data_IF_023510093186
#
_entry.id   IF_023510093186
#
_cell.length_a   1.000
_cell.length_b   1.000
_cell.length_c   1.000
_cell.angle_alpha   90.00
_cell.angle_beta   90.00
_cell.angle_gamma   90.00
#
_symmetry.space_group_name_H-M   'P 1'
#
loop_
_entity.id
_entity.type
_entity.pdbx_description
1 polymer ?
#
# COMPACT_ATOMS: atom_id res chain seq x y z
N UNK A 1 10.59 -18.35 -11.72
CA UNK A 1 9.32 -18.18 -12.11
C UNK A 1 8.25 -19.53 -11.80
N UNK A 2 8.66 -20.04 -11.12
CA UNK A 2 7.93 -21.11 -9.97
C UNK A 2 7.24 -22.27 -10.89
N UNK A 3 8.36 -22.44 -12.17
CA UNK A 3 8.13 -23.61 -13.01
C UNK A 3 6.61 -23.37 -14.16
N UNK A 4 5.30 -22.31 -13.63
CA UNK A 4 4.66 -22.96 -14.78
C UNK A 4 5.38 -21.89 -15.60
N UNK A 5 3.92 -22.04 -17.19
CA UNK A 5 4.12 -21.31 -18.18
C UNK A 5 3.47 -20.11 -18.25
N UNK A 6 4.22 -18.92 -18.39
CA UNK A 6 3.45 -17.76 -19.12
C UNK A 6 2.97 -17.83 -20.31
N UNK A 7 2.12 -17.11 -20.73
CA UNK A 7 1.47 -17.00 -21.77
C UNK A 7 1.26 -15.93 -22.71
N UNK A 8 2.44 -14.73 -21.44
CA UNK A 8 1.68 -13.37 -21.60
C UNK A 8 0.56 -12.75 -22.65
N UNK A 9 -0.43 -13.42 -22.13
CA UNK A 9 -1.99 -13.01 -22.36
C UNK A 9 -2.56 -11.68 -21.74
N UNK A 10 -1.83 -11.22 -20.94
CA UNK A 10 -1.48 -10.11 -20.33
C UNK A 10 -0.57 -8.72 -20.09
N UNK A 11 -0.25 -8.11 -21.42
CA UNK A 11 0.94 -7.34 -21.52
C UNK A 11 0.47 -5.64 -21.65
N UNK A 12 1.22 -4.92 -21.94
CA UNK A 12 0.79 -3.44 -22.06
C UNK A 12 -0.48 -2.99 -22.11
N UNK A 13 -1.05 -3.24 -23.10
CA UNK A 13 -2.57 -2.99 -23.72
C UNK A 13 -3.45 -3.47 -22.66
N UNK A 14 -3.51 -4.75 -21.93
CA UNK A 14 -4.52 -5.52 -20.94
C UNK A 14 -4.41 -4.37 -19.76
N UNK A 15 -3.07 -4.19 -19.07
CA UNK A 15 -2.84 -3.59 -17.96
C UNK A 15 -3.25 -2.19 -17.79
N UNK A 16 -2.67 -1.87 -19.47
CA UNK A 16 -2.86 0.17 -19.28
C UNK A 16 -4.65 0.05 -19.17
N UNK A 17 -5.34 -0.97 -20.23
CA UNK A 17 -7.02 -0.84 -20.31
C UNK A 17 -7.67 -1.33 -19.10
N UNK A 18 -6.85 -2.04 -18.04
CA UNK A 18 -7.38 -2.19 -16.91
C UNK A 18 -7.18 -1.04 -15.39
N UNK A 19 -6.23 -0.29 -15.73
CA UNK A 19 -6.35 1.07 -15.19
C UNK A 19 -7.51 2.08 -15.23
N UNK A 20 -7.55 1.69 -16.88
CA UNK A 20 -8.64 2.81 -17.33
C UNK A 20 -10.14 2.52 -16.85
N UNK A 21 -9.93 0.93 -17.15
CA UNK A 21 -11.46 0.71 -16.38
C UNK A 21 -11.68 1.00 -14.92
N UNK A 22 -10.57 0.68 -14.51
CA UNK A 22 -11.11 1.10 -12.69
C UNK A 22 -10.77 2.09 -12.31
N UNK A 23 -10.29 3.72 -13.28
CA UNK A 23 -9.75 4.53 -12.97
C UNK A 23 -8.33 4.81 -12.02
N UNK A 24 -7.51 3.89 -11.89
CA UNK A 24 -6.44 4.61 -11.56
C UNK A 24 -5.24 4.60 -12.51
N UNK A 25 -4.47 5.13 -11.83
CA UNK A 25 -2.54 5.63 -12.01
C UNK A 25 -2.02 4.41 -12.10
N UNK A 26 -1.27 4.10 -13.32
CA UNK A 26 -0.50 2.98 -13.73
C UNK A 26 0.72 3.16 -13.27
N UNK A 27 1.02 2.32 -12.29
CA UNK A 27 3.07 2.53 -11.96
C UNK A 27 3.62 1.37 -12.82
N UNK A 28 4.28 1.51 -13.62
CA UNK A 28 5.05 0.29 -14.39
C UNK A 28 6.75 0.81 -13.97
N UNK A 29 7.36 -0.42 -13.89
CA UNK A 29 8.34 -0.84 -13.05
C UNK A 29 9.13 -2.01 -14.18
N UNK A 30 10.18 -0.62 -14.66
CA UNK A 30 11.55 -1.20 -15.81
C UNK A 30 12.14 -2.54 -15.21
N UNK A 31 12.64 -3.54 -15.93
CA UNK A 31 14.05 -4.13 -15.95
C UNK A 31 15.26 -3.59 -16.11
N UNK A 32 15.55 -2.95 -15.15
CA UNK A 32 17.38 -3.01 -15.09
C UNK A 32 18.23 -3.89 -14.48
N UNK A 33 17.69 -5.14 -14.11
CA UNK A 33 19.04 -6.57 -13.77
C UNK A 33 19.52 -6.96 -15.06
N UNK A 34 18.31 -7.17 -15.70
CA UNK A 34 18.76 -8.23 -17.27
C UNK A 34 18.24 -6.98 -18.61
N UNK A 35 17.61 -5.92 -18.94
CA UNK A 35 16.82 -5.04 -19.63
C UNK A 35 18.04 -4.51 -19.77
N UNK A 36 17.94 -3.81 -20.84
CA UNK A 36 18.33 -2.40 -21.74
C UNK A 36 18.11 -1.14 -21.46
N UNK A 37 18.83 0.03 -21.12
CA UNK A 37 18.37 1.51 -21.41
C UNK A 37 17.48 1.49 -22.26
N UNK A 38 18.08 0.95 -23.99
CA UNK A 38 17.11 1.27 -25.05
C UNK A 38 15.54 0.59 -25.08
N UNK A 39 15.54 -0.64 -23.97
CA UNK A 39 14.21 -1.45 -24.37
C UNK A 39 13.37 -0.37 -23.04
N UNK A 40 13.49 0.53 -22.35
CA UNK A 40 12.89 1.19 -21.09
C UNK A 40 12.49 2.12 -21.97
N UNK A 41 13.55 2.95 -22.14
CA UNK A 41 13.04 4.18 -23.20
C UNK A 41 12.21 4.26 -24.47
N UNK A 42 12.44 2.73 -25.28
CA UNK A 42 11.52 2.47 -25.99
C UNK A 42 10.03 2.31 -25.69
N UNK A 43 10.00 1.42 -24.57
CA UNK A 43 8.45 1.36 -23.76
C UNK A 43 7.81 2.59 -23.19
N UNK A 44 8.69 3.33 -22.60
CA UNK A 44 7.97 4.60 -22.69
C UNK A 44 7.38 5.57 -24.01
N UNK A 45 8.24 5.54 -24.44
CA UNK A 45 8.00 6.06 -25.54
C UNK A 45 6.72 5.48 -26.72
N UNK A 46 6.68 3.97 -26.75
CA UNK A 46 5.39 3.52 -26.99
C UNK A 46 4.37 3.62 -26.16
N UNK A 47 4.33 3.83 -24.72
CA UNK A 47 3.43 3.93 -24.34
C UNK A 47 2.90 5.72 -24.23
N UNK A 48 4.03 6.78 -24.55
CA UNK A 48 3.52 7.44 -24.03
C UNK A 48 3.57 8.90 -25.06
N UNK A 49 4.45 8.42 -26.36
CA UNK A 49 4.31 9.59 -27.63
C UNK A 49 3.22 9.71 -28.70
N UNK A 50 2.89 10.52 -28.94
CA UNK A 50 2.30 11.08 -29.24
C UNK A 50 2.54 11.51 -31.20
N UNK A 51 3.65 11.90 -31.18
CA UNK A 51 4.53 11.66 -32.57
C UNK A 51 4.28 10.54 -33.44
N UNK A 52 5.43 10.76 -34.99
CA UNK A 52 5.75 9.93 -35.12
C UNK A 52 7.17 9.32 -34.88
N UNK A 53 6.74 7.84 -34.94
CA UNK A 53 8.34 7.08 -34.15
C UNK A 53 8.10 5.95 -34.82
N UNK A 54 8.89 4.75 -35.01
CA UNK A 54 8.85 2.80 -34.87
C UNK A 54 7.84 2.86 -33.53
N UNK A 55 8.03 3.53 -32.52
CA UNK A 55 7.29 3.17 -31.35
C UNK A 55 6.16 3.42 -31.52
N UNK A 56 5.20 4.60 -31.43
CA UNK A 56 3.95 5.03 -32.00
C UNK A 56 3.57 4.11 -32.61
N UNK A 57 4.56 4.34 -34.12
CA UNK A 57 3.81 3.23 -35.09
C UNK A 57 3.60 1.68 -34.89
N UNK A 58 4.07 1.35 -34.28
CA UNK A 58 3.76 0.10 -33.00
C UNK A 58 2.58 0.07 -32.41
N UNK A 59 2.53 1.03 -31.53
CA UNK A 59 1.45 0.65 -30.29
C UNK A 59 0.12 0.92 -31.55
N UNK A 60 0.13 1.83 -32.61
CA UNK A 60 -1.08 1.91 -33.31
C UNK A 60 -1.25 0.37 -34.35
N UNK A 61 -0.21 0.42 -34.57
CA UNK A 61 -0.25 -1.29 -35.33
C UNK A 61 -0.92 -2.29 -34.42
N UNK A 62 -0.48 -2.54 -33.29
CA UNK A 62 -1.41 -3.37 -32.17
C UNK A 62 -2.43 -2.70 -31.58
N UNK A 63 -3.33 -2.02 -32.04
CA UNK A 63 -4.64 -1.45 -32.34
C UNK A 63 -5.03 -0.44 -31.25
N UNK A 64 -3.52 0.44 -30.95
CA UNK A 64 -4.25 1.57 -29.59
C UNK A 64 -3.45 3.00 -30.51
N UNK A 65 -4.18 3.59 -31.01
CA UNK A 65 -3.92 4.83 -32.14
C UNK A 65 -3.23 5.95 -30.75
N UNK A 66 -3.59 6.25 -29.80
CA UNK A 66 -3.73 7.28 -29.10
C UNK A 66 -2.76 6.94 -27.89
N UNK A 67 -1.71 7.76 -27.21
CA UNK A 67 -0.89 7.52 -26.59
C UNK A 67 -1.85 7.60 -24.79
N UNK A 68 -1.24 6.37 -23.65
CA UNK A 68 -1.64 6.77 -22.69
C UNK A 68 -1.02 7.75 -21.86
N UNK A 69 -1.83 7.79 -20.78
CA UNK A 69 -1.09 8.61 -19.55
C UNK A 69 -0.22 7.89 -18.70
N UNK A 70 1.30 7.85 -18.72
CA UNK A 70 2.24 6.64 -17.30
C UNK A 70 2.37 8.03 -16.55
N UNK A 71 1.77 8.42 -15.69
CA UNK A 71 2.31 9.07 -13.99
C UNK A 71 3.92 8.38 -13.30
N UNK A 72 3.78 7.18 -13.05
CA UNK A 72 4.74 6.82 -12.08
C UNK A 72 5.44 5.53 -13.05
N UNK A 73 6.56 5.97 -13.20
CA UNK A 73 7.69 5.04 -13.51
C UNK A 73 9.11 4.56 -12.35
N UNK A 74 8.77 3.10 -12.21
CA UNK A 74 9.91 2.59 -11.46
C UNK A 74 11.08 2.06 -12.05
N UNK A 75 12.33 2.48 -12.14
CA UNK A 75 13.44 2.17 -12.19
C UNK A 75 14.48 1.02 -11.95
N UNK A 76 13.64 0.17 -11.92
CA UNK A 76 14.28 -1.34 -11.29
C UNK A 76 12.92 -1.76 -10.50
N UNK A 77 13.08 -2.73 -9.49
CA UNK A 77 12.20 -3.46 -8.43
C UNK A 77 13.13 -4.21 -7.93
N UNK A 78 13.54 -4.57 -6.49
CA UNK A 78 14.18 -5.01 -5.71
C UNK A 78 16.31 -5.11 -6.32
N UNK A 79 16.01 -4.16 -6.59
CA UNK A 79 17.40 -4.04 -7.37
C UNK A 79 18.80 -4.66 -6.19
N UNK A 80 18.67 -4.69 -5.11
CA UNK A 80 19.15 -5.37 -4.18
C UNK A 80 19.49 -7.13 -3.96
N UNK A 81 18.61 -7.46 -4.67
CA UNK A 81 18.08 -8.91 -4.41
C UNK A 81 17.62 -9.40 -5.70
N UNK A 82 16.52 -9.99 -6.43
CA UNK A 82 15.78 -10.52 -7.33
C UNK A 82 15.83 -9.90 -8.49
N UNK A 83 16.00 -8.49 -8.53
CA UNK A 83 16.21 -7.55 -9.53
C UNK A 83 17.69 -7.21 -10.05
N UNK A 84 18.61 -7.74 -9.08
CA UNK A 84 20.08 -7.98 -9.86
C UNK A 84 21.08 -7.81 -8.83
N UNK A 85 20.70 -8.33 -7.74
CA UNK A 85 22.03 -8.62 -6.17
C UNK A 85 23.00 -7.15 -6.77
N UNK A 86 22.35 -6.04 -6.64
CA UNK A 86 23.24 -4.50 -6.72
C UNK A 86 23.83 -4.30 -5.76
N UNK A 87 24.98 -3.48 -5.49
CA UNK A 87 25.22 -3.18 -4.56
C UNK A 87 24.72 -1.12 -4.81
N UNK A 88 24.30 -0.41 -3.85
CA UNK A 88 23.60 1.07 -4.13
C UNK A 88 24.46 1.56 -4.82
N UNK A 89 25.44 1.57 -4.95
CA UNK A 89 26.34 2.75 -6.02
C UNK A 89 26.26 2.65 -7.70
N UNK A 90 26.22 1.33 -7.70
CA UNK A 90 26.39 0.37 -8.74
C UNK A 90 24.87 0.52 -9.21
N UNK A 91 23.68 0.75 -8.36
CA UNK A 91 22.41 0.42 -8.87
C UNK A 91 22.12 2.60 -8.94
N UNK A 92 22.45 3.20 -8.65
CA UNK A 92 22.88 4.85 -8.19
C UNK A 92 23.13 4.97 -9.75
N UNK A 93 24.02 4.57 -10.34
CA UNK A 93 25.22 4.81 -11.70
C UNK A 93 24.09 4.43 -12.56
N UNK A 94 23.27 3.11 -12.41
CA UNK A 94 22.82 2.66 -13.49
C UNK A 94 20.69 3.22 -13.29
N UNK A 95 20.68 3.77 -12.31
CA UNK A 95 19.40 4.78 -12.14
C UNK A 95 19.55 5.83 -13.18
N UNK A 96 20.86 6.97 -12.66
CA UNK A 96 21.17 8.22 -13.31
C UNK A 96 20.79 7.75 -14.82
N UNK A 97 21.48 6.58 -14.95
CA UNK A 97 21.65 6.55 -16.95
C UNK A 97 19.77 6.20 -17.56
N UNK A 98 19.50 5.01 -16.79
CA UNK A 98 18.45 4.72 -17.17
C UNK A 98 17.57 6.06 -17.16
N UNK A 99 17.08 6.77 -15.93
CA UNK A 99 16.21 8.08 -15.87
C UNK A 99 16.61 8.89 -17.09
N UNK A 100 17.59 9.09 -17.48
CA UNK A 100 18.25 10.16 -18.69
C UNK A 100 17.27 9.75 -19.65
N UNK A 101 17.21 8.36 -20.22
CA UNK A 101 16.66 7.94 -21.46
C UNK A 101 15.27 7.98 -21.26
N UNK A 102 14.33 7.76 -20.46
CA UNK A 102 13.29 8.04 -19.94
C UNK A 102 12.78 9.15 -19.72
N UNK A 103 12.27 9.31 -21.42
CA UNK A 103 12.05 10.71 -21.39
C UNK A 103 10.52 11.10 -21.29
N UNK A 104 10.29 12.69 -21.02
CA UNK A 104 8.85 12.94 -21.02
C UNK A 104 8.97 13.63 -22.37
N UNK A 105 7.20 12.53 -22.69
CA UNK A 105 6.89 12.43 -24.09
C UNK A 105 5.42 13.06 -24.53
N UNK A 106 5.04 14.51 -25.30
CA UNK A 106 3.82 14.80 -25.67
C UNK A 106 2.85 15.25 -24.37
N UNK A 107 3.93 15.92 -23.91
CA UNK A 107 2.89 16.71 -22.32
C UNK A 107 2.98 15.52 -21.22
N UNK A 108 3.34 14.55 -21.54
CA UNK A 108 3.40 13.49 -20.19
C UNK A 108 4.56 13.70 -19.06
N UNK A 109 4.38 13.85 -18.15
CA UNK A 109 5.11 14.22 -17.12
C UNK A 109 5.39 12.69 -16.03
N UNK A 110 6.52 12.39 -16.23
CA UNK A 110 6.90 11.11 -15.55
C UNK A 110 7.39 11.24 -13.99
N UNK A 111 6.75 10.96 -13.07
CA UNK A 111 6.99 10.34 -11.59
C UNK A 111 8.47 9.17 -11.83
N UNK A 112 9.25 9.76 -11.66
CA UNK A 112 10.61 8.65 -11.69
C UNK A 112 10.72 8.13 -10.05
N UNK A 113 10.40 6.57 -9.73
CA UNK A 113 10.95 6.01 -8.71
C UNK A 113 12.10 5.30 -8.66
N UNK A 114 13.01 5.49 -7.86
CA UNK A 114 14.06 4.46 -7.63
C UNK A 114 13.97 3.03 -7.09
N UNK A 115 14.39 1.91 -7.39
CA UNK A 115 14.02 1.09 -6.33
C UNK A 115 14.82 0.65 -5.09
N UNK A 116 14.49 1.43 -3.99
CA UNK A 116 15.00 2.19 -2.49
C UNK A 116 15.60 0.47 -1.66
N UNK A 117 15.01 0.63 -0.55
CA UNK A 117 15.86 -0.03 0.25
C UNK A 117 14.99 -1.33 0.56
N UNK A 118 15.35 -2.55 1.18
CA UNK A 118 14.79 -3.57 1.90
C UNK A 118 14.62 -3.23 3.62
N UNK A 119 13.76 -3.24 3.82
CA UNK A 119 13.28 -3.49 5.34
C UNK A 119 14.15 -1.99 5.96
N UNK A 120 15.05 -2.46 6.30
CA UNK A 120 16.02 -1.54 7.56
C UNK A 120 17.53 -1.43 7.57
N UNK A 121 17.38 -1.33 6.08
CA UNK A 121 18.79 -1.56 4.97
C UNK A 121 18.92 0.50 4.68
N UNK A 122 18.97 0.41 5.71
CA UNK A 122 19.38 2.17 6.19
C UNK A 122 20.64 2.93 5.18
N UNK A 123 21.61 1.93 4.61
CA UNK A 123 22.86 2.66 3.84
C UNK A 123 22.54 3.09 2.31
N UNK A 124 21.18 2.10 1.78
CA UNK A 124 21.04 1.72 0.54
C UNK A 124 19.74 2.96 0.68
N UNK A 125 19.50 3.55 1.66
CA UNK A 125 18.75 4.56 1.07
C UNK A 125 19.67 6.37 1.69
N UNK A 126 21.00 5.78 2.24
CA UNK A 126 21.92 6.67 2.57
C UNK A 126 22.68 6.84 0.72
N UNK A 127 23.08 5.93 0.20
CA UNK A 127 23.91 6.16 -1.01
C UNK A 127 23.24 6.75 -2.09
N UNK A 128 21.53 5.95 -2.06
CA UNK A 128 20.45 6.52 -3.04
C UNK A 128 20.58 8.22 -2.63
N UNK A 129 19.95 8.68 -2.21
CA UNK A 129 20.25 9.87 -1.86
C UNK A 129 21.45 10.70 -1.55
N UNK A 130 22.72 10.53 -1.49
CA UNK A 130 24.06 11.26 -1.76
C UNK A 130 24.31 11.31 -3.25
N UNK A 131 23.92 10.05 -4.38
CA UNK A 131 24.68 9.99 -5.25
C UNK A 131 23.29 10.07 -6.60
N UNK A 132 22.15 10.11 -5.91
CA UNK A 132 20.95 10.84 -6.92
C UNK A 132 20.52 11.92 -6.20
N UNK A 133 20.33 13.20 -7.47
CA UNK A 133 20.08 14.51 -7.17
C UNK A 133 18.83 14.79 -7.17
N UNK A 134 17.66 15.38 -6.35
CA UNK A 134 16.56 15.51 -6.17
C UNK A 134 15.99 15.70 -7.46
N UNK A 135 16.38 16.43 -7.80
CA UNK A 135 15.95 16.66 -9.39
C UNK A 135 15.42 15.70 -10.62
N UNK A 136 16.44 14.67 -10.80
CA UNK A 136 16.60 13.44 -11.24
C UNK A 136 15.43 11.99 -10.67
N UNK A 137 15.72 12.22 -9.45
CA UNK A 137 14.15 11.02 -8.65
C UNK A 137 12.98 12.03 -8.22
N UNK A 138 11.96 11.22 -7.89
CA UNK A 138 10.84 11.93 -7.60
C UNK A 138 10.22 11.40 -5.87
N UNK A 139 10.53 9.92 -6.37
CA UNK A 139 10.52 8.76 -5.38
C UNK A 139 11.26 7.47 -5.20
N UNK A 140 11.12 7.21 -3.89
CA UNK A 140 12.06 6.13 -3.60
C UNK A 140 11.28 4.87 -3.31
N UNK A 141 11.74 3.86 -3.69
CA UNK A 141 10.61 2.71 -3.02
C UNK A 141 11.11 2.37 -1.66
N UNK A 142 9.93 1.50 -0.52
CA UNK A 142 10.75 0.96 0.56
C UNK A 142 9.77 -0.45 0.60
N UNK A 143 10.36 -1.50 0.87
CA UNK A 143 9.77 -2.78 1.10
C UNK A 143 9.48 -2.90 2.34
N UNK A 144 8.36 -3.47 2.95
CA UNK A 144 8.34 -4.23 4.14
C UNK A 144 7.34 -5.36 4.21
N UNK A 145 7.80 -6.73 4.08
CA UNK A 145 6.60 -7.84 4.78
C UNK A 145 6.80 -7.89 6.21
N UNK A 146 5.47 -7.73 6.76
CA UNK A 146 4.91 -8.51 7.86
C UNK A 146 5.31 -9.70 8.30
N UNK A 147 6.42 -10.41 8.49
CA UNK A 147 6.45 -12.03 8.99
C UNK A 147 6.58 -12.23 10.25
N UNK A 148 5.44 -13.56 10.94
CA UNK A 148 5.19 -13.02 12.24
C UNK A 148 6.71 -13.23 13.20
N UNK A 149 7.11 -13.84 13.02
CA UNK A 149 8.58 -14.31 13.69
C UNK A 149 9.66 -13.07 13.69
N UNK A 150 9.48 -12.63 12.13
CA UNK A 150 10.51 -12.44 11.82
C UNK A 150 11.75 -13.29 10.96
N UNK A 151 11.01 -14.51 11.25
CA UNK A 151 11.90 -15.85 10.51
C UNK A 151 11.52 -16.42 9.05
N UNK A 152 12.11 -15.61 7.80
CA UNK A 152 11.82 -16.10 6.52
C UNK A 152 11.44 -17.45 6.11
N UNK A 153 12.30 -18.65 6.81
CA UNK A 153 12.17 -19.66 7.08
C UNK A 153 10.40 -20.33 7.54
N UNK A 154 10.04 -20.15 8.55
CA UNK A 154 9.04 -20.26 9.14
C UNK A 154 8.35 -19.26 9.72
N UNK A 155 7.26 -18.58 7.93
CA UNK A 155 6.10 -17.77 8.41
C UNK A 155 5.15 -18.11 8.53
N UNK A 156 4.85 -19.19 9.02
CA UNK A 156 3.75 -19.63 9.48
C UNK A 156 2.16 -19.72 8.43
N UNK A 157 1.11 -20.13 9.18
CA UNK A 157 0.25 -20.24 8.32
C UNK A 157 -0.37 -19.31 8.43
N UNK A 158 -1.48 -18.92 7.35
CA UNK A 158 -2.31 -17.61 7.00
C UNK A 158 -3.78 -17.56 7.60
N UNK A 159 -4.12 -19.39 7.83
CA UNK A 159 -5.53 -19.01 8.82
C UNK A 159 -5.30 -20.05 10.08
N UNK A 160 -4.34 -21.10 10.22
CA UNK A 160 -4.03 -21.39 11.98
C UNK A 160 -3.25 -20.95 12.39
N UNK A 161 -3.50 -19.81 13.25
CA UNK A 161 -2.58 -19.18 14.41
C UNK A 161 -3.17 -19.28 15.57
N UNK A 162 -2.73 -18.99 16.79
CA UNK A 162 -2.88 -18.75 18.06
C UNK A 162 -2.84 -17.45 18.08
N UNK A 163 -3.47 -16.88 19.55
CA UNK A 163 -3.17 -15.05 20.66
C UNK A 163 -2.03 -14.98 20.09
N UNK A 164 -1.00 -16.12 20.64
CA UNK A 164 0.82 -15.38 20.41
C UNK A 164 1.11 -15.06 19.21
N UNK A 165 0.32 -16.15 17.80
CA UNK A 165 1.34 -15.77 16.69
C UNK A 165 0.41 -14.62 16.08
N UNK A 166 -0.95 -14.16 16.80
CA UNK A 166 -1.26 -12.54 16.06
C UNK A 166 -0.86 -11.55 17.14
N UNK A 167 -0.47 -12.03 18.10
CA UNK A 167 0.26 -10.46 18.80
C UNK A 167 1.64 -10.07 18.40
N UNK A 168 2.36 -11.09 17.66
CA UNK A 168 3.56 -11.52 17.13
C UNK A 168 3.76 -10.51 15.89
N UNK A 169 2.10 -10.87 14.67
CA UNK A 169 2.66 -10.61 13.43
C UNK A 169 1.66 -9.05 13.88
N UNK A 170 1.13 -8.28 14.34
CA UNK A 170 0.62 -7.46 14.91
C UNK A 170 1.93 -5.84 15.50
N UNK A 171 2.99 -6.87 16.28
CA UNK A 171 4.65 -6.51 16.74
C UNK A 171 5.21 -6.24 15.61
N UNK A 172 4.91 -7.37 14.49
CA UNK A 172 5.63 -7.31 13.44
C UNK A 172 5.27 -5.77 12.31
N UNK A 173 4.04 -5.80 12.21
CA UNK A 173 3.48 -5.15 11.40
C UNK A 173 3.62 -3.37 11.79
N UNK A 174 4.00 -3.35 13.32
CA UNK A 174 4.65 -1.69 13.87
C UNK A 174 5.69 -1.29 13.49
N UNK A 175 6.57 -2.29 13.55
CA UNK A 175 8.25 -1.97 13.52
C UNK A 175 7.89 -1.29 12.21
N UNK A 176 7.32 -1.13 11.17
CA UNK A 176 7.28 -0.18 9.71
C UNK A 176 7.30 1.11 10.34
N UNK A 177 6.88 1.84 11.51
CA UNK A 177 7.18 3.26 11.40
C UNK A 177 8.44 3.44 12.23
N UNK A 178 8.84 2.65 12.70
CA UNK A 178 10.29 3.06 12.93
C UNK A 178 11.26 2.98 12.01
N UNK A 179 11.05 2.46 10.74
CA UNK A 179 11.48 2.18 9.33
C UNK A 179 11.40 3.66 8.82
N UNK A 180 10.05 3.88 8.61
CA UNK A 180 9.76 5.13 7.90
C UNK A 180 10.52 6.42 8.78
N UNK A 181 10.15 5.97 9.75
CA UNK A 181 11.29 7.64 10.82
C UNK A 181 12.52 7.89 10.32
N UNK A 182 13.04 6.28 10.32
CA UNK A 182 14.41 6.49 9.83
C UNK A 182 14.88 6.64 8.54
N UNK A 183 14.34 5.87 7.72
CA UNK A 183 14.83 5.99 6.10
C UNK A 183 14.33 7.82 5.86
N UNK A 184 13.19 8.18 6.68
CA UNK A 184 12.81 9.72 6.20
C UNK A 184 13.67 10.23 6.65
N UNK A 185 14.22 10.30 8.00
CA UNK A 185 15.04 10.96 8.45
C UNK A 185 16.79 11.04 8.03
N UNK A 186 17.22 10.28 7.37
CA UNK A 186 18.18 10.06 6.41
C UNK A 186 18.02 10.78 4.91
N UNK A 187 16.62 10.95 4.71
CA UNK A 187 16.51 11.61 3.34
C UNK A 187 16.30 13.02 3.55
N UNK A 188 15.47 13.56 4.66
CA UNK A 188 15.75 15.18 5.20
C UNK A 188 17.21 15.75 5.06
N UNK A 189 18.46 14.97 5.34
CA UNK A 189 19.70 15.61 5.02
C UNK A 189 19.67 15.57 3.80
N UNK A 190 19.48 14.96 3.20
CA UNK A 190 19.43 15.14 1.39
C UNK A 190 18.33 16.41 0.55
N UNK A 191 17.32 16.48 1.48
CA UNK A 191 16.09 16.73 0.67
C UNK A 191 15.20 17.18 1.59
N UNK A 192 15.96 18.43 2.54
CA UNK A 192 14.87 19.07 3.50
C UNK A 192 13.33 19.64 2.87
N UNK A 193 13.11 19.37 1.38
CA UNK A 193 11.99 20.35 0.82
C UNK A 193 10.70 19.31 0.41
N UNK A 194 11.73 17.93 1.00
CA UNK A 194 10.41 16.87 0.55
C UNK A 194 10.37 16.73 -0.53
N UNK A 195 10.78 17.12 -1.50
CA UNK A 195 10.97 16.91 -3.19
C UNK A 195 10.77 15.26 -3.90
N UNK A 196 11.51 14.31 -2.70
CA UNK A 196 11.33 12.97 -3.03
C UNK A 196 10.54 12.40 -1.87
N UNK A 197 9.22 11.54 -2.78
CA UNK A 197 8.58 10.62 -2.23
C UNK A 197 9.16 9.46 -1.44
N UNK A 198 8.80 8.74 -0.11
CA UNK A 198 9.19 7.49 0.25
C UNK A 198 7.95 6.70 -0.37
N UNK A 199 8.31 6.00 -1.35
CA UNK A 199 6.80 4.90 -1.76
C UNK A 199 7.03 3.18 -1.17
N UNK A 200 6.50 3.41 -0.28
CA UNK A 200 6.02 2.41 0.28
C UNK A 200 5.46 1.27 -0.60
N UNK A 201 5.86 0.93 -1.89
CA UNK A 201 5.49 0.19 -2.89
C UNK A 201 5.69 -1.37 -3.04
N UNK A 202 5.41 -2.02 -1.68
CA UNK A 202 5.71 -3.26 -1.55
C UNK A 202 5.44 -3.84 0.09
N UNK A 203 4.41 -3.62 0.91
CA UNK A 203 3.95 -4.20 1.96
C UNK A 203 3.13 -4.82 1.83
N UNK A 204 2.43 -5.52 3.24
CA UNK A 204 1.64 -6.54 3.63
C UNK A 204 2.07 -7.65 4.51
N UNK A 205 1.38 -9.16 4.58
CA UNK A 205 1.35 -10.13 5.58
C UNK A 205 2.06 -10.91 4.67
N UNK A 206 3.10 -11.66 5.13
CA UNK A 206 4.05 -13.43 3.90
C UNK A 206 3.86 -14.53 4.80
N UNK A 207 3.02 -15.25 4.43
CA UNK A 207 2.90 -16.39 5.43
C UNK A 207 3.34 -17.66 4.36
N UNK A 208 3.60 -18.88 5.14
CA UNK A 208 3.81 -19.75 4.12
C UNK A 208 2.35 -20.34 3.46
N UNK A 209 2.48 -20.48 2.42
CA UNK A 209 1.43 -20.66 0.95
C UNK A 209 0.76 -21.80 1.52
N UNK A 210 -0.83 -21.76 0.86
CA UNK A 210 -2.05 -22.65 1.68
C UNK A 210 -1.45 -23.71 0.94
N UNK A 211 -1.56 -24.99 1.80
CA UNK A 211 -1.32 -26.20 1.85
C UNK A 211 -2.03 -26.88 0.02
N UNK A 212 -1.53 -27.60 -0.53
CA UNK A 212 -1.73 -28.06 -1.68
C UNK A 212 -1.80 -27.50 -3.01
N UNK A 213 -1.45 -25.76 -2.99
CA UNK A 213 -1.13 -25.19 -3.87
C UNK A 213 0.44 -24.80 -4.52
N UNK A 214 0.75 -24.42 -5.42
CA UNK A 214 2.01 -23.94 -6.06
C UNK A 214 2.94 -23.08 -5.33
N UNK A 215 3.88 -23.26 -4.70
CA UNK A 215 4.75 -22.30 -3.84
C UNK A 215 5.45 -21.60 -4.57
N UNK A 216 5.19 -21.43 -5.66
CA UNK A 216 5.99 -20.41 -6.38
C UNK A 216 5.21 -19.27 -6.57
N UNK A 217 3.60 -19.60 -6.66
CA UNK A 217 2.00 -18.58 -6.77
C UNK A 217 2.36 -17.72 -5.44
N UNK A 218 2.95 -17.87 -4.13
CA UNK A 218 2.87 -17.27 -3.11
C UNK A 218 1.52 -16.99 -3.07
N UNK A 219 0.48 -18.07 -3.30
CA UNK A 219 -0.66 -18.22 -2.34
C UNK A 219 -1.06 -18.22 -0.91
N UNK A 220 -1.49 -17.52 -0.34
CA UNK A 220 -2.00 -17.36 1.11
C UNK A 220 -3.75 -16.75 0.94
N UNK A 221 -4.66 -17.58 1.95
CA UNK A 221 -6.05 -16.59 2.57
C UNK A 221 -5.19 -15.92 3.31
N UNK A 222 -6.60 -14.70 3.54
CA UNK A 222 -6.61 -14.00 4.26
C UNK A 222 -7.64 -13.72 4.99
N UNK A 223 -8.04 -13.29 6.36
CA UNK A 223 -8.49 -13.55 7.25
C UNK A 223 -8.73 -11.74 8.21
N UNK A 224 -8.76 -11.94 8.94
CA UNK A 224 -9.43 -10.69 9.78
C UNK A 224 -8.10 -10.19 10.63
N UNK A 225 -7.34 -11.13 10.73
CA UNK A 225 -5.67 -10.46 11.15
C UNK A 225 -5.28 -9.75 10.51
N UNK A 226 -5.36 -10.08 8.88
CA UNK A 226 -4.81 -9.21 8.00
C UNK A 226 -5.43 -8.12 7.17
N UNK A 227 -6.61 -7.64 7.79
CA UNK A 227 -7.12 -6.54 7.76
C UNK A 227 -6.71 -5.62 8.96
N UNK A 228 -6.36 -6.14 10.22
CA UNK A 228 -5.80 -5.49 11.19
C UNK A 228 -4.58 -4.72 10.86
N UNK A 229 -3.43 -5.99 10.11
CA UNK A 229 -2.22 -5.35 9.60
C UNK A 229 -2.58 -4.38 8.34
N UNK A 230 -3.64 -4.54 7.54
CA UNK A 230 -3.64 -3.37 6.71
C UNK A 230 -3.93 -2.18 7.36
N UNK A 231 -5.03 -1.95 8.27
CA UNK A 231 -5.53 -1.02 9.32
C UNK A 231 -4.56 0.02 9.50
N UNK A 232 -4.11 -0.94 10.53
CA UNK A 232 -2.65 -0.70 11.43
C UNK A 232 -1.21 0.34 9.72
N UNK A 233 -0.92 -0.30 9.12
CA UNK A 233 -0.42 0.48 8.15
C UNK A 233 -0.34 1.05 7.50
N UNK A 234 -1.96 1.34 7.26
CA UNK A 234 -2.55 2.60 6.45
C UNK A 234 -2.81 3.34 7.09
N UNK A 235 -2.88 3.23 8.53
CA UNK A 235 -3.15 4.84 9.30
C UNK A 235 -1.86 5.17 9.49
N UNK A 236 -0.83 4.35 10.01
CA UNK A 236 0.73 4.89 9.98
C UNK A 236 1.45 5.66 8.36
N UNK A 237 0.62 4.89 7.77
CA UNK A 237 1.15 5.81 5.75
C UNK A 237 0.36 6.97 6.40
N UNK A 238 -0.76 7.25 6.58
CA UNK A 238 -1.76 8.89 6.59
C UNK A 238 -1.12 9.27 7.46
N UNK A 239 -0.70 9.30 8.64
CA UNK A 239 0.10 9.79 9.50
C UNK A 239 1.95 10.25 8.86
N UNK A 240 2.37 9.73 8.46
CA UNK A 240 3.49 9.92 7.85
C UNK A 240 3.13 10.80 6.18
N UNK A 241 2.53 10.61 5.59
CA UNK A 241 1.84 11.34 4.10
C UNK A 241 2.56 12.41 3.95
N UNK A 242 3.26 13.49 4.54
CA UNK A 242 4.27 14.52 4.32
C UNK A 242 5.56 13.78 3.63
N UNK A 243 5.66 12.58 3.46
CA UNK A 243 6.98 11.98 2.85
C UNK A 243 6.84 10.91 2.52
N UNK A 244 5.19 10.25 2.52
CA UNK A 244 4.51 9.23 1.53
C UNK A 244 3.39 9.79 0.95
N UNK A 245 3.75 10.13 -0.58
CA UNK A 245 2.50 10.07 -1.30
C UNK A 245 1.84 8.97 -1.59
N UNK A 246 2.39 7.60 -1.66
CA UNK A 246 2.02 6.19 -2.17
C UNK A 246 2.71 5.27 -1.29
N UNK A 247 1.18 4.28 -0.74
CA UNK A 247 1.76 2.97 -0.55
C UNK A 247 0.88 1.65 -1.29
N UNK A 248 1.40 0.94 -1.71
CA UNK A 248 0.81 0.06 -2.66
C UNK A 248 0.82 -1.44 -1.90
N UNK A 249 -0.06 -2.24 -1.51
CA UNK A 249 -0.20 -3.35 -1.28
C UNK A 249 0.55 -4.62 -2.53
N UNK A 250 0.83 -5.64 -1.51
CA UNK A 250 1.63 -6.89 -2.14
C UNK A 250 0.42 -8.28 -1.80
N UNK A 251 -0.71 -8.56 -2.88
CA UNK A 251 -0.65 -8.11 -4.15
C UNK A 251 -2.15 -7.74 -4.46
N UNK A 252 -2.61 -7.40 -5.55
CA UNK A 252 -3.91 -7.14 -5.63
C UNK A 252 -4.56 -8.34 -6.16
N UNK A 253 -4.30 -9.34 -7.03
CA UNK A 253 -5.26 -10.59 -6.89
C UNK A 253 -4.14 -12.45 -6.25
N UNK A 254 -4.72 -12.96 -5.60
CA UNK A 254 -4.41 -14.33 -5.67
C UNK A 254 -3.21 -14.54 -4.81
N UNK A 255 -2.37 -13.06 -4.90
CA UNK A 255 -0.89 -13.43 -4.17
C UNK A 255 -0.39 -12.84 -2.83
N UNK A 256 -0.12 -13.43 -1.95
CA UNK A 256 0.16 -12.54 -0.52
C UNK A 256 -0.94 -12.24 0.16
N UNK A 257 -0.93 -11.05 1.17
CA UNK A 257 -2.10 -10.46 1.16
C UNK A 257 -2.87 -9.59 -0.24
N UNK A 258 -3.32 -10.32 -0.81
CA UNK A 258 -4.42 -9.77 -1.98
C UNK A 258 -5.83 -9.13 -1.25
N UNK A 259 -5.92 -8.39 -2.10
CA UNK A 259 -7.26 -7.83 -2.15
C UNK A 259 -8.76 -7.89 -2.56
N UNK A 260 -8.10 -9.71 -3.62
CA UNK A 260 -9.22 -9.84 -4.07
C UNK A 260 -8.64 -11.38 -4.66
N UNK A 261 -9.56 -12.49 -4.13
CA UNK A 261 -9.02 -13.64 -5.14
C UNK A 261 -10.10 -14.58 -5.77
N UNK A 262 -9.44 -14.93 -7.01
CA UNK A 262 -9.88 -15.54 -8.45
C UNK A 262 -9.81 -16.93 -8.00
N UNK A 263 -11.32 -17.69 -8.77
CA UNK A 263 -11.13 -19.08 -9.53
C UNK A 263 -11.90 -19.62 -10.54
N UNK A 264 -11.26 -19.50 -11.53
CA UNK A 264 -12.10 -19.92 -12.81
C UNK A 264 -12.88 -18.17 -13.50
N UNK A 265 -14.26 -18.12 -13.25
CA UNK A 265 -14.86 -16.93 -13.78
C UNK A 265 -15.62 -15.98 -11.93
N UNK A 266 -14.88 -16.85 -11.10
CA UNK A 266 -15.41 -16.83 -9.29
C UNK A 266 -14.67 -15.05 -9.51
N UNK A 267 -14.83 -14.28 -8.49
CA UNK A 267 -14.03 -13.37 -7.80
C UNK A 267 -14.61 -12.87 -6.48
N UNK A 268 -14.13 -13.05 -5.27
CA UNK A 268 -14.20 -12.77 -3.78
C UNK A 268 -14.00 -11.71 -3.84
N UNK A 269 -13.87 -10.83 -2.71
CA UNK A 269 -13.56 -9.89 -1.84
C UNK A 269 -12.73 -10.54 -0.39
N UNK A 270 -11.41 -10.26 -0.19
CA UNK A 270 -10.77 -10.66 0.89
C UNK A 270 -11.69 -9.63 2.39
N UNK A 271 -11.31 -9.81 3.68
CA UNK A 271 -11.30 -8.84 4.32
C UNK A 271 -10.00 -7.59 4.30
N UNK A 272 -9.03 -7.70 3.85
CA UNK A 272 -8.25 -7.19 3.10
C UNK A 272 -8.61 -6.13 2.33
N UNK A 273 -9.32 -6.12 1.39
CA UNK A 273 -10.50 -5.41 0.28
C UNK A 273 -10.85 -4.10 1.34
N UNK A 274 -12.01 -4.62 2.39
CA UNK A 274 -12.70 -4.11 2.71
C UNK A 274 -12.53 -2.85 3.81
N UNK A 275 -10.75 -3.04 4.20
CA UNK A 275 -10.29 -2.17 4.48
C UNK A 275 -9.84 -1.25 3.52
N UNK A 276 -9.65 -1.41 2.43
CA UNK A 276 -9.28 -0.25 1.65
C UNK A 276 -10.24 0.44 1.34
N UNK A 277 -11.80 -0.22 0.71
CA UNK A 277 -12.82 0.67 0.48
C UNK A 277 -12.92 1.04 1.83
N UNK A 278 -13.03 1.07 2.96
CA UNK A 278 -13.49 1.97 4.17
C UNK A 278 -11.75 3.19 4.28
N UNK A 279 -10.92 2.95 3.97
CA UNK A 279 -9.22 3.94 3.84
C UNK A 279 -9.74 4.78 2.65
N UNK A 280 -10.53 4.84 1.40
CA UNK A 280 -10.51 5.11 0.51
C UNK A 280 -11.09 6.89 0.04
N UNK A 281 -11.19 7.35 1.32
CA UNK A 281 -12.12 8.99 1.90
C UNK A 281 -10.68 9.46 2.39
N UNK A 282 -9.48 8.86 2.35
CA UNK A 282 -8.22 10.11 2.80
C UNK A 282 -7.33 10.02 1.91
N UNK A 283 -7.75 9.36 0.47
CA UNK A 283 -7.42 10.12 -0.62
C UNK A 283 -7.32 11.18 -1.15
N UNK A 284 -6.03 11.38 -1.84
CA UNK A 284 -6.58 13.08 -1.76
C UNK A 284 -6.79 14.29 -1.02
N UNK A 285 -7.21 13.93 0.28
CA UNK A 285 -7.31 14.56 1.49
C UNK A 285 -6.01 14.63 2.37
N UNK A 286 -6.23 16.02 3.14
CA UNK A 286 -5.64 16.58 3.86
C UNK A 286 -5.28 15.98 5.05
N UNK A 287 -4.30 15.57 5.92
CA UNK A 287 -4.01 15.18 7.10
C UNK A 287 -4.31 15.95 7.98
N UNK A 288 -5.46 15.12 9.15
CA UNK A 288 -4.74 16.29 10.49
C UNK A 288 -4.61 15.42 11.62
N UNK A 289 -3.64 16.10 12.25
CA UNK A 289 -3.33 15.80 13.38
C UNK A 289 -4.09 15.18 14.42
N UNK A 290 -4.07 14.01 14.79
CA UNK A 290 -5.05 13.34 15.85
C UNK A 290 -4.00 12.75 16.84
N UNK A 291 -4.62 12.68 17.93
CA UNK A 291 -3.77 11.36 18.86
C UNK A 291 -5.19 10.69 19.69
N UNK A 292 -5.09 9.62 20.24
CA UNK A 292 -5.93 8.59 21.19
C UNK A 292 -5.08 8.40 22.22
N UNK A 293 -5.96 8.45 23.34
CA UNK A 293 -5.56 7.98 24.71
C UNK A 293 -5.59 6.57 24.37
N UNK A 294 -4.57 5.21 24.76
CA UNK A 294 -4.46 4.35 24.09
C UNK A 294 -4.20 3.43 25.51
N UNK A 295 -4.45 2.10 25.54
CA UNK A 295 -4.27 0.93 26.67
C UNK A 295 -3.10 1.00 25.66
N UNK A 296 -2.31 -1.14 26.25
CA UNK A 296 -1.80 -1.99 25.15
C UNK A 296 -2.47 -3.18 25.60
N UNK A 297 -2.90 -3.91 24.27
CA UNK A 297 -3.84 -5.16 23.90
C UNK A 297 -2.79 -6.48 24.41
N UNK A 298 -1.54 -6.00 23.83
CA UNK A 298 -0.37 -7.08 24.93
C UNK A 298 1.09 -6.30 24.62
N UNK A 299 2.26 -6.93 24.83
CA UNK A 299 3.35 -6.24 25.87
C UNK A 299 4.05 -5.38 24.17
N UNK A 300 4.24 -4.12 23.97
CA UNK A 300 4.42 -3.62 22.83
C UNK A 300 3.91 -3.63 21.48
N UNK A 301 2.07 -3.64 22.11
CA UNK A 301 0.99 -3.20 20.95
C UNK A 301 -0.21 -2.64 21.70
N UNK A 302 -0.14 -1.40 20.81
CA UNK A 302 -1.09 -0.47 21.37
C UNK A 302 -2.64 -0.98 21.08
N UNK A 303 -3.36 -1.02 21.77
CA UNK A 303 -4.85 -1.68 21.43
C UNK A 303 -5.53 -0.62 20.16
N UNK A 304 -5.27 0.13 19.88
CA UNK A 304 -5.80 1.25 19.38
C UNK A 304 -5.11 1.75 18.21
N UNK A 305 -5.35 2.05 17.20
CA UNK A 305 -4.30 3.09 15.74
C UNK A 305 -5.65 3.62 15.38
N UNK A 306 -5.17 4.46 14.91
CA UNK A 306 -5.96 5.93 14.08
C UNK A 306 -5.19 6.65 12.91
N UNK A 307 -5.84 7.40 11.95
CA UNK A 307 -5.76 8.18 11.35
C UNK A 307 -6.99 9.30 10.86
N UNK A 308 -6.58 10.62 10.50
CA UNK A 308 -7.65 11.50 10.37
C UNK A 308 -6.88 12.44 9.30
N UNK A 309 -7.84 13.15 8.11
CA UNK A 309 -7.80 13.82 7.31
C UNK A 309 -9.82 14.50 6.89
N UNK A 310 -9.13 15.64 6.31
CA UNK A 310 -10.36 16.43 5.62
C UNK A 310 -10.10 16.39 4.40
N UNK A 311 -11.45 16.47 3.48
CA UNK A 311 -11.07 17.00 1.68
C UNK A 311 -11.48 17.91 1.77
N UNK A 312 -11.41 18.51 0.63
CA UNK A 312 -11.94 19.57 0.03
C UNK A 312 -13.53 20.20 0.59
N UNK A 313 -14.35 19.42 0.31
CA UNK A 313 -15.67 20.04 0.71
C UNK A 313 -16.23 20.06 2.60
N UNK A 314 -14.53 19.85 3.28
CA UNK A 314 -14.98 20.13 4.82
C UNK A 314 -15.05 19.00 5.61
N UNK A 315 -15.36 17.90 5.05
CA UNK A 315 -15.43 16.78 5.10
C UNK A 315 -14.44 15.59 6.21
N UNK A 316 -14.90 15.62 7.51
CA UNK A 316 -13.23 15.06 7.94
C UNK A 316 -13.75 13.74 8.42
N UNK A 317 -12.55 12.67 7.65
CA UNK A 317 -12.51 11.45 8.04
C UNK A 317 -11.57 10.97 9.31
N UNK A 318 -11.96 9.72 10.00
CA UNK A 318 -11.47 9.19 10.87
C UNK A 318 -11.59 8.00 10.60
N UNK A 319 -10.55 6.99 10.70
CA UNK A 319 -9.92 5.77 10.68
C UNK A 319 -9.48 4.88 11.97
N UNK A 320 -10.57 4.27 12.68
CA UNK A 320 -9.77 3.38 13.82
C UNK A 320 -10.11 2.22 13.94
N UNK A 321 -8.73 1.47 14.25
CA UNK A 321 -8.54 -0.15 14.40
C UNK A 321 -8.38 -0.66 16.02
N UNK A 322 -9.08 -1.96 16.48
CA UNK A 322 -8.99 -2.31 17.68
C UNK A 322 -8.31 -3.85 17.28
N UNK A 323 -7.18 -3.59 17.98
CA UNK A 323 -6.13 -4.84 18.10
C UNK A 323 -6.34 -5.70 18.78
N UNK A 324 -7.13 -5.34 20.02
CA UNK A 324 -7.38 -5.97 21.34
C UNK A 324 -8.54 -7.52 20.72
N UNK A 325 -7.78 -8.09 21.43
CA UNK A 325 -8.96 -9.81 20.69
C UNK A 325 -9.90 -9.96 22.14
N UNK A 326 -9.66 -9.31 23.40
CA UNK A 326 -10.58 -9.20 24.59
C UNK A 326 -11.16 -7.86 24.69
N UNK A 327 -10.68 -6.59 24.63
CA UNK A 327 -10.79 -5.53 25.12
C UNK A 327 -11.82 -4.29 24.36
N UNK A 328 -12.96 -4.44 24.69
CA UNK A 328 -14.00 -2.71 23.77
C UNK A 328 -13.83 -1.52 24.16
N UNK A 329 -13.69 -0.78 23.39
CA UNK A 329 -13.49 0.81 23.77
C UNK A 329 -14.57 1.53 23.93
N UNK A 330 -14.94 2.31 24.81
CA UNK A 330 -15.54 3.29 24.24
C UNK A 330 -14.72 4.72 23.68
N UNK A 331 -15.59 4.79 22.67
CA UNK A 331 -14.04 6.03 21.84
C UNK A 331 -15.35 7.31 21.76
N UNK A 332 -14.42 8.50 22.48
CA UNK A 332 -15.17 9.65 22.37
C UNK A 332 -14.22 10.64 21.51
N UNK A 333 -15.02 11.36 20.59
CA UNK A 333 -13.97 11.92 19.15
C UNK A 333 -14.90 13.61 19.24
N UNK A 334 -13.69 14.29 19.56
CA UNK A 334 -13.69 15.58 19.63
C UNK A 334 -12.69 16.34 18.57
N UNK A 335 -13.49 17.03 17.70
CA UNK A 335 -12.23 18.01 17.19
C UNK A 335 -11.89 19.49 17.91
N UNK A 336 -10.82 19.82 17.78
CA UNK A 336 -9.98 20.94 18.83
C UNK A 336 -10.55 22.04 18.83
N UNK A 337 -11.16 22.15 17.78
CA UNK A 337 -11.40 23.89 16.89
C UNK A 337 -12.79 24.05 16.60
N UNK A 338 -13.93 22.72 16.48
CA UNK A 338 -15.31 22.89 16.11
C UNK A 338 -15.97 22.04 16.71
N UNK A 339 -17.31 22.15 17.17
CA UNK A 339 -18.46 20.98 17.07
C UNK A 339 -18.34 20.04 16.21
N UNK A 340 -19.22 18.91 16.54
CA UNK A 340 -19.67 17.99 15.54
C UNK A 340 -20.98 17.76 15.09
N UNK A 341 -21.57 18.05 14.42
CA UNK A 341 -23.05 18.37 13.91
C UNK A 341 -23.92 17.21 13.65
N UNK A 342 -22.87 16.28 13.17
CA UNK A 342 -23.41 14.59 12.50
C UNK A 342 -22.30 13.76 12.06
N UNK A 343 -22.82 12.29 12.55
CA UNK A 343 -21.24 11.66 12.31
C UNK A 343 -22.50 10.12 11.90
N UNK A 344 -21.48 9.49 10.64
CA UNK A 344 -22.38 8.50 9.80
C UNK A 344 -20.53 7.52 10.41
N UNK A 345 -21.47 6.15 10.44
CA UNK A 345 -19.96 5.15 10.75
C UNK A 345 -20.03 3.97 9.79
N UNK A 346 -19.22 3.39 9.56
CA UNK A 346 -19.39 1.97 8.78
C UNK A 346 -17.93 1.22 9.88
N UNK A 347 -17.87 -0.36 9.81
CA UNK A 347 -17.59 -1.12 10.66
C UNK A 347 -17.35 -2.41 9.94
N UNK A 348 -15.90 -2.69 9.91
CA UNK A 348 -15.64 -4.49 9.02
C UNK A 348 -15.51 -4.71 10.94
N UNK A 349 -15.73 -6.67 10.89
CA UNK A 349 -15.73 -6.83 12.38
C UNK A 349 -15.88 -8.33 12.21
N UNK A 350 -15.66 -8.95 12.81
CA UNK A 350 -15.71 -10.92 12.65
C UNK A 350 -14.52 -11.24 13.80
N UNK A 351 -14.85 -12.61 14.17
CA UNK A 351 -13.69 -13.28 14.71
C UNK A 351 -12.25 -13.19 13.58
N UNK A 352 -10.95 -13.42 14.81
CA UNK A 352 -10.14 -13.55 14.10
C UNK A 352 -9.70 -14.12 12.58
N UNK A 353 -9.63 -15.04 13.39
CA UNK A 353 -9.75 -16.30 12.09
C UNK A 353 -11.12 -16.37 10.77
N UNK A 354 -12.17 -15.25 10.76
CA UNK A 354 -12.70 -15.12 9.86
C UNK A 354 -12.31 -14.77 8.10
N UNK A 355 -12.67 -15.31 7.20
CA UNK A 355 -11.80 -15.05 6.34
C UNK A 355 -13.46 -15.33 5.05
N UNK A 356 -13.47 -14.57 4.39
CA UNK A 356 -14.15 -14.97 3.18
C UNK A 356 -13.72 -16.04 1.65
N UNK A 357 -14.28 -17.05 1.41
CA UNK A 357 -14.27 -18.24 0.75
C UNK A 357 -15.11 -18.03 -0.17
N UNK A 358 -15.08 -18.99 -1.37
CA UNK A 358 -15.77 -19.06 -2.79
C UNK A 358 -17.06 -19.59 -2.27
N UNK A 359 -17.55 -20.52 -1.34
CA UNK A 359 -18.32 -20.95 -1.08
C UNK A 359 -19.42 -19.99 0.08
N UNK A 360 -18.54 -19.23 0.76
CA UNK A 360 -18.92 -18.05 1.46
C UNK A 360 -18.43 -16.73 1.64
N UNK A 361 -18.46 -15.62 0.14
CA UNK A 361 -17.80 -14.71 -0.30
C UNK A 361 -17.96 -13.49 0.44
N UNK A 362 -19.48 -13.25 1.52
CA UNK A 362 -19.61 -12.28 2.09
C UNK A 362 -19.96 -12.23 3.43
N UNK A 363 -19.12 -13.46 3.99
CA UNK A 363 -18.89 -13.67 5.64
C UNK A 363 -18.44 -12.43 6.08
N UNK A 364 -17.34 -12.09 5.84
CA UNK A 364 -17.07 -10.57 6.63
C UNK A 364 -17.09 -9.85 5.44
N UNK A 365 -17.76 -8.68 6.06
CA UNK A 365 -17.93 -7.41 5.25
C UNK A 365 -18.68 -6.05 6.08
N UNK A 366 -18.02 -5.03 5.11
CA UNK A 366 -18.81 -3.65 5.70
C UNK A 366 -20.01 -3.81 6.43
N UNK A 367 -20.43 -3.78 7.52
CA UNK A 367 -21.65 -3.13 8.15
C UNK A 367 -21.90 -1.59 8.76
N UNK A 368 -23.19 -1.18 8.89
CA UNK A 368 -22.89 0.22 9.80
C UNK A 368 -22.80 0.30 10.90
N UNK A 369 -22.13 0.95 11.70
CA UNK A 369 -21.34 1.64 12.86
C UNK A 369 -22.66 2.45 13.71
N UNK A 370 -23.26 1.83 14.69
CA UNK A 370 -23.60 2.93 15.53
C UNK A 370 -22.85 4.18 16.07
N UNK A 371 -23.49 5.45 15.94
CA UNK A 371 -22.39 6.81 16.19
C UNK A 371 -23.63 7.97 16.88
N UNK A 372 -23.11 7.81 18.18
CA UNK A 372 -24.49 8.92 19.15
C UNK A 372 -23.32 10.15 19.03
N UNK A 373 -23.81 11.32 18.56
CA UNK A 373 -23.66 12.47 18.46
C UNK A 373 -24.32 13.66 19.71
N UNK A 374 -23.29 14.03 20.64
CA UNK A 374 -24.12 15.02 21.62
C UNK A 374 -22.52 16.06 21.92
N UNK A 375 -23.08 17.38 22.55
CA UNK A 375 -22.54 18.16 22.95
C UNK A 375 -21.49 18.33 21.65
N UNK A 376 -21.84 18.72 20.76
CA UNK A 376 -20.78 19.02 20.14
C UNK A 376 -19.52 17.66 19.60
N UNK A 377 -19.87 16.46 20.09
CA UNK A 377 -18.96 15.12 20.17
C UNK A 377 -19.59 14.18 19.44
N UNK A 378 -18.66 12.93 18.80
CA UNK A 378 -18.77 12.01 18.24
C UNK A 378 -18.45 10.76 19.47
N UNK A 379 -19.11 9.66 19.58
CA UNK A 379 -19.01 8.58 20.12
C UNK A 379 -19.50 7.27 19.72
N UNK A 380 -18.64 6.31 20.05
CA UNK A 380 -18.66 4.87 19.16
C UNK A 380 -18.31 4.10 20.48
N UNK A 381 -18.49 2.58 20.16
CA UNK A 381 -17.82 1.74 20.67
C UNK A 381 -17.41 0.62 19.72
N UNK A 382 -16.29 0.84 19.85
CA UNK A 382 -15.12 -0.47 19.07
C UNK A 382 -15.13 -1.88 20.03
N UNK A 383 -16.14 -2.62 19.60
CA UNK A 383 -15.86 -3.92 20.24
C UNK A 383 -13.95 -4.76 19.81
N UNK A 384 -14.55 -5.39 21.10
CA UNK A 384 -13.08 -6.90 20.98
C UNK A 384 -13.34 -7.44 19.80
N UNK A 385 -12.15 -8.48 19.41
CA UNK A 385 -12.56 -9.34 18.54
C UNK A 385 -12.64 -8.32 17.16
N UNK A 386 -11.57 -7.76 16.84
CA UNK A 386 -10.89 -6.86 15.65
C UNK A 386 -12.07 -6.22 14.97
N UNK A 387 -12.15 -4.95 15.45
CA UNK A 387 -12.96 -3.97 14.44
C UNK A 387 -12.34 -2.77 13.59
N UNK A 388 -12.63 -2.82 12.96
CA UNK A 388 -11.72 -1.59 11.88
C UNK A 388 -13.61 -0.78 11.47
N UNK A 389 -13.28 0.31 12.24
CA UNK A 389 -14.46 1.76 12.17
C UNK A 389 -13.98 2.16 10.80
N UNK A 390 -14.60 2.90 10.05
CA UNK A 390 -14.78 3.80 8.72
C UNK A 390 -15.03 4.95 9.57
N UNK A 391 -14.59 6.48 8.62
CA UNK A 391 -14.45 7.81 9.10
C UNK A 391 -15.87 7.87 9.38
N UNK A 392 -15.94 8.02 10.51
CA UNK A 392 -17.42 8.90 10.87
C UNK A 392 -16.85 10.36 10.19
N UNK A 393 -18.12 10.73 8.54
CA UNK A 393 -18.24 11.57 8.38
C UNK A 393 -19.02 12.88 8.87
N UNK A 394 -17.68 13.33 9.79
CA UNK A 394 -17.99 14.47 10.70
C UNK A 394 -18.64 15.56 9.82
N UNK A 395 -19.28 16.52 9.49
CA UNK A 395 -19.96 17.47 9.36
C UNK A 395 -19.63 18.61 10.68
N UNK A 396 -18.84 19.77 10.35
CA UNK A 396 -18.45 20.47 11.91
C UNK A 396 -18.98 21.66 11.65
N UNK A 397 -19.30 22.25 12.61
CA UNK A 397 -19.96 23.41 13.35
C UNK A 397 -19.18 24.71 13.27
N UNK A 398 -18.53 25.47 12.59
CA UNK A 398 -18.16 26.64 12.87
C UNK A 398 -18.34 27.29 14.23
#
# INVERSE_FOLDING_TARGET
WGGVVEDNSFGTHEFMRFCELVGCEPYISGNVGSGTVEELSNWVEYMTFDGVSPMAELRKRNGREQPWKLKYLGIGNESWGCGGSMRPEYYSDLYRRYATYCRNYSGNQLFKVASGSNADDYNWTEVLMKQITPWNMNGMSLHYYTVPNGDWWHKGSATKFDEEEYYKTIRSTLGIEGMIIRHSGIMDRYDPEHKVGLIVDEWGTWYDVEPGTNPGFLYQQNTMRDAIVAAINLNIFNQHSARIPMANIAQAVNVLQSILLTEGSKTIKTPTYHVFDLYKQHQDSDLIYSHIQNSNAAEGVPSLSQSASVNADGDVFVTLSNASLSESFKVDIAAAFAGIKSAEGRVLTDDVHALNTFEEPDRVTIKTLAVTVSDGRAEIILLSLIHISEPTRLQLIS
#
